data_IF_305952905322
#
_entry.id   IF_305952905322
#
_cell.length_a   1.000
_cell.length_b   1.000
_cell.length_c   1.000
_cell.angle_alpha   90.00
_cell.angle_beta   90.00
_cell.angle_gamma   90.00
#
_symmetry.space_group_name_H-M   'P 1'
#
loop_
_entity.id
_entity.type
_entity.pdbx_description
1 polymer ?
#
# COMPACT_ATOMS: atom_id res chain seq x y z
N UNK A 1 -18.96 59.33 35.65
CA UNK A 1 -17.55 59.55 34.73
C UNK A 1 -17.04 58.17 33.92
N UNK A 2 -17.29 57.99 32.96
CA UNK A 2 -16.82 56.84 31.87
C UNK A 2 -17.59 55.88 31.75
N UNK A 3 -18.16 55.03 30.98
CA UNK A 3 -18.32 55.28 28.95
C UNK A 3 -17.14 53.68 28.94
N UNK A 4 -17.80 52.98 28.21
CA UNK A 4 -17.76 52.17 27.09
C UNK A 4 -16.72 50.99 27.56
N UNK A 5 -16.56 49.76 26.91
CA UNK A 5 -16.96 49.12 26.09
C UNK A 5 -16.91 47.38 26.47
N UNK A 6 -18.57 47.18 26.09
CA UNK A 6 -18.94 46.21 24.44
C UNK A 6 -18.31 45.79 23.59
N UNK A 7 -19.00 44.15 23.30
CA UNK A 7 -18.67 42.66 22.65
C UNK A 7 -18.07 42.02 23.27
N UNK A 8 -18.49 40.74 23.66
CA UNK A 8 -19.02 39.35 22.88
C UNK A 8 -17.85 39.15 21.68
N UNK A 9 -17.65 37.55 21.98
CA UNK A 9 -17.70 36.75 21.05
C UNK A 9 -16.75 35.56 22.30
N UNK A 10 -17.36 34.14 22.46
CA UNK A 10 -18.03 33.39 21.79
C UNK A 10 -17.21 32.09 21.62
N UNK A 11 -17.17 31.14 21.32
CA UNK A 11 -16.86 29.78 21.90
C UNK A 11 -14.99 29.38 21.28
N UNK A 12 -14.60 28.08 21.88
CA UNK A 12 -13.26 27.38 21.31
C UNK A 12 -13.66 26.72 19.78
N UNK A 13 -13.31 27.36 18.59
CA UNK A 13 -13.24 26.91 17.11
C UNK A 13 -13.10 25.71 17.52
N UNK A 14 -14.30 24.54 17.35
CA UNK A 14 -13.60 22.91 16.26
C UNK A 14 -12.53 22.83 15.89
N UNK A 15 -12.10 21.65 16.48
CA UNK A 15 -11.03 20.48 15.49
C UNK A 15 -11.81 20.08 14.01
N UNK A 16 -12.00 21.08 13.49
CA UNK A 16 -11.96 20.40 11.59
C UNK A 16 -10.47 20.83 11.17
N UNK A 17 -10.11 19.64 10.31
CA UNK A 17 -9.01 19.48 9.83
C UNK A 17 -9.00 20.49 8.54
N UNK A 18 -7.48 21.31 8.49
CA UNK A 18 -7.88 22.35 7.75
C UNK A 18 -7.69 21.42 6.20
N UNK A 19 -8.75 22.45 5.38
CA UNK A 19 -8.93 21.41 4.14
C UNK A 19 -7.17 21.46 3.63
N UNK A 20 -6.80 22.41 3.59
CA UNK A 20 -5.64 22.41 2.85
C UNK A 20 -4.50 21.23 3.03
N UNK A 21 -4.43 20.46 4.14
CA UNK A 21 -3.94 19.47 5.11
C UNK A 21 -4.48 18.40 4.88
N UNK A 22 -6.02 18.25 4.61
CA UNK A 22 -6.09 17.21 3.76
C UNK A 22 -6.07 16.85 2.31
N UNK A 23 -5.80 17.64 1.46
CA UNK A 23 -5.27 17.29 0.20
C UNK A 23 -3.60 17.06 -0.03
N UNK A 24 -3.24 17.41 0.91
CA UNK A 24 -1.67 17.21 0.80
C UNK A 24 -1.36 16.11 1.27
N UNK A 25 -1.76 15.49 2.69
CA UNK A 25 -2.13 14.23 2.79
C UNK A 25 -2.42 13.29 1.76
N UNK A 26 -3.81 13.09 1.06
CA UNK A 26 -4.23 12.40 -0.03
C UNK A 26 -3.23 12.62 -1.04
N UNK A 27 -2.88 13.53 -1.79
CA UNK A 27 -1.25 13.72 -2.27
C UNK A 27 -0.19 12.78 -2.27
N UNK A 28 0.04 12.75 -1.15
CA UNK A 28 1.14 11.76 -0.28
C UNK A 28 1.05 9.90 -0.09
N UNK A 29 -0.62 9.70 -0.46
CA UNK A 29 -1.00 8.83 -0.18
C UNK A 29 -1.17 7.71 -1.96
N UNK A 30 -1.35 9.01 -2.84
CA UNK A 30 -1.83 8.71 -4.00
C UNK A 30 -0.27 8.31 -4.78
N UNK A 31 0.81 9.63 -4.07
CA UNK A 31 1.98 9.00 -4.50
C UNK A 31 2.86 7.69 -4.27
N UNK A 32 2.58 7.11 -3.16
CA UNK A 32 2.96 6.26 -2.49
C UNK A 32 2.09 4.96 -3.17
N UNK A 33 0.91 5.30 -3.63
CA UNK A 33 0.37 3.93 -4.13
C UNK A 33 1.08 3.83 -5.44
N UNK A 34 1.03 4.68 -6.35
CA UNK A 34 1.62 4.67 -7.74
C UNK A 34 3.49 3.93 -7.29
N UNK A 35 3.90 4.15 -6.93
CA UNK A 35 5.07 3.42 -6.46
C UNK A 35 5.11 2.11 -6.16
N UNK A 36 4.47 1.86 -5.09
CA UNK A 36 3.98 -0.14 -4.96
C UNK A 36 3.14 -0.31 -6.02
N UNK A 37 2.77 0.37 -7.06
CA UNK A 37 1.94 -0.23 -8.26
C UNK A 37 2.70 -0.70 -8.94
N UNK A 38 3.84 0.56 -9.67
CA UNK A 38 4.94 0.26 -10.23
C UNK A 38 5.95 -0.83 -9.93
N UNK A 39 6.46 -1.31 -8.52
CA UNK A 39 7.21 -2.06 -7.85
C UNK A 39 6.30 -3.43 -8.01
N UNK A 40 5.14 -3.72 -8.19
CA UNK A 40 4.08 -4.64 -8.13
C UNK A 40 4.27 -5.27 -9.27
N UNK A 41 4.50 -4.20 -10.71
CA UNK A 41 4.42 -4.54 -11.96
C UNK A 41 5.65 -4.92 -12.77
N UNK A 42 6.99 -3.99 -11.91
CA UNK A 42 8.32 -4.98 -12.40
C UNK A 42 8.32 -6.39 -11.77
N UNK A 43 7.55 -6.71 -10.40
CA UNK A 43 8.08 -8.22 -9.86
C UNK A 43 7.12 -9.01 -10.95
N UNK A 44 5.58 -8.47 -11.17
CA UNK A 44 5.13 -9.49 -11.98
C UNK A 44 5.71 -9.76 -13.80
N UNK A 45 6.24 -8.56 -14.33
CA UNK A 45 6.57 -8.65 -15.54
C UNK A 45 7.42 -9.98 -15.49
N UNK A 46 8.66 -9.93 -14.23
CA UNK A 46 9.60 -11.10 -13.92
C UNK A 46 9.09 -12.29 -13.87
N UNK A 47 8.42 -12.21 -12.91
CA UNK A 47 7.56 -13.79 -12.87
C UNK A 47 6.56 -14.29 -14.12
N UNK A 48 6.38 -13.17 -14.92
CA UNK A 48 5.36 -13.56 -16.09
C UNK A 48 6.97 -14.00 -17.50
N UNK A 49 7.24 -13.26 -17.26
CA UNK A 49 9.03 -13.91 -18.29
C UNK A 49 8.97 -15.21 -17.54
N UNK A 50 9.64 -15.32 -16.32
CA UNK A 50 10.06 -16.88 -15.92
C UNK A 50 9.07 -17.90 -16.49
N UNK A 51 7.44 -17.52 -16.56
CA UNK A 51 6.48 -18.12 -16.59
C UNK A 51 7.02 -19.00 -18.34
N UNK A 52 6.73 -17.39 -18.84
CA UNK A 52 6.91 -17.97 -20.38
C UNK A 52 8.24 -18.84 -20.46
N UNK A 53 9.17 -18.75 -20.10
CA UNK A 53 10.16 -19.37 -20.48
C UNK A 53 10.16 -20.72 -20.18
N UNK A 54 9.52 -21.15 -19.02
CA UNK A 54 8.97 -22.59 -18.40
C UNK A 54 8.43 -23.16 -19.52
N UNK A 55 7.14 -22.40 -19.82
CA UNK A 55 6.54 -22.92 -21.13
C UNK A 55 7.29 -23.43 -22.58
N UNK A 56 8.03 -22.66 -22.64
CA UNK A 56 9.06 -23.11 -23.76
C UNK A 56 10.08 -24.03 -23.67
N UNK A 57 10.61 -24.36 -22.67
CA UNK A 57 11.94 -25.32 -22.15
C UNK A 57 11.36 -26.40 -21.63
N UNK A 58 10.56 -26.18 -20.38
CA UNK A 58 10.12 -27.50 -20.06
C UNK A 58 9.37 -28.49 -20.06
N UNK A 59 8.52 -29.35 -19.39
CA UNK A 59 7.77 -30.69 -20.30
C UNK A 59 6.22 -30.44 -19.16
N UNK A 60 6.58 -28.95 -18.25
CA UNK A 60 5.29 -28.48 -17.49
C UNK A 60 5.67 -27.35 -17.02
N UNK A 61 4.78 -26.45 -16.79
CA UNK A 61 5.11 -25.23 -16.18
C UNK A 61 4.72 -24.71 -14.53
N UNK A 62 5.60 -24.21 -13.84
CA UNK A 62 5.26 -24.72 -12.60
C UNK A 62 4.33 -23.59 -11.97
N UNK A 63 3.46 -22.30 -13.03
CA UNK A 63 2.94 -20.75 -12.64
C UNK A 63 1.79 -21.23 -13.26
N UNK A 64 0.85 -21.58 -12.22
CA UNK A 64 -0.24 -21.47 -13.39
C UNK A 64 -1.26 -19.93 -13.08
N UNK A 65 -0.99 -19.22 -12.30
CA UNK A 65 -1.64 -18.13 -12.27
C UNK A 65 -0.78 -16.87 -11.19
N UNK A 66 -0.50 -16.03 -11.51
CA UNK A 66 0.03 -14.56 -10.88
C UNK A 66 -1.06 -13.44 -10.57
N UNK A 67 -1.25 -13.30 -9.48
CA UNK A 67 -2.31 -12.28 -8.80
C UNK A 67 -1.18 -11.15 -8.28
N UNK A 68 -1.97 -10.10 -8.37
CA UNK A 68 -1.31 -9.17 -7.64
C UNK A 68 -2.32 -7.98 -7.05
N UNK A 69 -1.80 -7.59 -5.90
CA UNK A 69 -2.65 -6.47 -4.94
C UNK A 69 -2.22 -5.33 -4.37
N UNK A 70 -2.75 -4.35 -4.08
CA UNK A 70 -2.22 -2.72 -3.51
C UNK A 70 -3.71 -2.68 -2.65
N UNK A 71 -2.75 -2.95 -1.21
CA UNK A 71 -3.56 -2.97 -0.08
C UNK A 71 -4.01 -1.11 0.00
N UNK A 72 -5.49 -1.28 0.23
CA UNK A 72 -6.57 -0.23 -0.02
C UNK A 72 -5.69 0.71 1.18
N UNK A 73 -5.77 2.37 1.29
CA UNK A 73 -5.46 3.06 2.52
C UNK A 73 -6.26 2.89 3.42
N UNK A 74 -7.76 2.82 3.64
CA UNK A 74 -8.30 2.87 4.93
C UNK A 74 -7.40 0.95 5.69
N UNK A 75 -7.41 -0.17 4.99
CA UNK A 75 -6.87 -0.92 5.64
C UNK A 75 -5.47 -0.93 5.77
N UNK A 76 -4.42 -0.05 5.37
CA UNK A 76 -3.45 -0.05 5.54
C UNK A 76 -3.40 0.71 7.54
N UNK A 77 -4.29 2.23 7.42
CA UNK A 77 -4.40 2.78 8.46
C UNK A 77 -4.61 2.07 9.24
N UNK A 78 -5.75 1.15 8.96
CA UNK A 78 -6.52 0.18 10.17
C UNK A 78 -5.22 -0.63 10.72
N UNK A 79 -4.60 -1.32 9.84
CA UNK A 79 -3.71 -2.14 10.38
C UNK A 79 -2.03 -1.41 11.03
N UNK A 80 -2.04 -0.18 10.86
CA UNK A 80 -1.02 0.71 11.52
C UNK A 80 -1.71 1.16 13.08
N UNK A 81 -2.81 1.41 13.03
CA UNK A 81 -3.59 1.35 14.29
C UNK A 81 -3.62 0.34 14.64
N UNK A 82 -4.43 -0.81 14.65
CA UNK A 82 -3.98 -2.23 15.36
C UNK A 82 -2.46 -2.54 15.82
N UNK A 83 -1.70 -1.99 15.38
CA UNK A 83 0.03 -1.93 15.59
C UNK A 83 0.82 -1.14 16.49
N UNK A 84 -0.54 -0.10 16.69
CA UNK A 84 0.22 0.80 17.80
C UNK A 84 0.99 2.13 16.65
N UNK A 85 1.22 1.80 15.77
CA UNK A 85 1.90 2.68 14.87
C UNK A 85 1.21 4.03 14.40
N UNK A 86 2.27 4.87 13.71
CA UNK A 86 1.51 6.40 13.66
C UNK A 86 0.49 6.60 12.53
N UNK A 87 0.12 6.87 11.65
CA UNK A 87 -0.74 7.02 10.73
C UNK A 87 0.29 8.42 9.88
N UNK A 88 1.04 7.69 9.37
CA UNK A 88 2.03 8.65 8.53
C UNK A 88 2.32 7.17 7.27
N UNK A 89 2.08 7.98 6.02
CA UNK A 89 2.74 6.98 5.21
C UNK A 89 4.63 6.62 5.08
N UNK A 90 4.84 7.50 6.02
CA UNK A 90 6.51 7.03 6.54
C UNK A 90 6.33 5.81 7.14
N UNK A 91 5.89 5.86 8.26
CA UNK A 91 5.24 4.69 9.34
C UNK A 91 4.72 3.45 8.31
N UNK A 92 3.90 3.80 7.75
CA UNK A 92 3.12 2.49 6.36
C UNK A 92 4.69 1.58 5.84
N UNK A 93 5.52 3.05 5.25
CA UNK A 93 6.38 2.12 4.48
C UNK A 93 7.69 1.40 5.07
N UNK A 94 7.71 1.99 7.10
CA UNK A 94 8.95 1.18 7.77
C UNK A 94 8.22 -0.29 8.27
N UNK A 95 6.92 0.26 9.11
CA UNK A 95 6.38 -1.23 9.54
C UNK A 95 5.71 -2.11 8.87
N UNK A 96 4.89 -1.78 7.62
CA UNK A 96 4.18 -2.72 6.83
C UNK A 96 5.24 -3.29 5.97
N UNK A 97 4.93 -4.50 5.76
CA UNK A 97 5.24 -5.84 4.63
C UNK A 97 4.68 -6.24 3.52
N UNK A 98 3.21 -5.46 3.81
CA UNK A 98 2.47 -6.23 2.88
C UNK A 98 1.33 -4.93 1.97
N UNK A 99 2.40 -4.11 2.00
CA UNK A 99 1.46 -2.78 1.21
C UNK A 99 1.55 -3.76 -0.28
N UNK A 100 2.20 -3.54 -0.84
CA UNK A 100 1.92 -4.07 -2.30
C UNK A 100 2.35 -5.81 -2.21
N UNK A 101 1.57 -6.98 -2.49
CA UNK A 101 1.70 -8.21 -2.86
C UNK A 101 1.29 -9.27 -3.92
N UNK A 102 2.21 -10.05 -4.44
CA UNK A 102 2.17 -10.98 -4.86
C UNK A 102 1.93 -11.86 -4.72
N UNK A 103 0.97 -12.64 -5.22
CA UNK A 103 0.48 -14.20 -5.12
C UNK A 103 0.77 -15.18 -6.50
N UNK A 104 1.56 -16.24 -6.36
CA UNK A 104 2.23 -16.92 -7.52
C UNK A 104 1.25 -18.31 -6.90
N UNK A 105 0.07 -18.94 -7.65
CA UNK A 105 -0.65 -20.08 -7.55
C UNK A 105 0.00 -21.03 -8.78
N UNK A 106 0.78 -21.93 -8.26
CA UNK A 106 1.29 -23.26 -8.64
C UNK A 106 0.76 -24.18 -8.99
N UNK A 107 1.03 -25.13 -9.74
CA UNK A 107 0.10 -26.55 -9.90
C UNK A 107 0.48 -27.59 -9.10
N UNK A 108 1.88 -27.66 -8.74
CA UNK A 108 2.13 -28.62 -7.74
C UNK A 108 2.91 -27.80 -6.54
N UNK A 109 3.45 -28.91 -5.40
CA UNK A 109 3.62 -28.16 -4.19
C UNK A 109 5.50 -28.15 -4.27
N UNK A 110 5.88 -28.93 -5.12
CA UNK A 110 7.58 -29.09 -5.34
C UNK A 110 7.60 -27.61 -6.31
N UNK A 111 6.71 -27.42 -7.17
CA UNK A 111 6.59 -25.94 -8.19
C UNK A 111 6.86 -24.76 -7.09
N UNK A 112 6.48 -24.51 -5.67
CA UNK A 112 6.73 -23.75 -5.03
C UNK A 112 7.86 -23.55 -4.17
N UNK A 113 8.98 -24.70 -4.10
CA UNK A 113 9.99 -24.71 -3.60
C UNK A 113 10.99 -24.06 -4.84
N UNK A 114 10.33 -24.75 -6.23
CA UNK A 114 11.47 -24.74 -7.35
C UNK A 114 11.28 -22.71 -7.78
N UNK A 115 10.24 -22.15 -7.21
CA UNK A 115 9.90 -20.74 -7.78
C UNK A 115 10.48 -19.89 -6.64
N UNK A 116 10.23 -20.40 -5.57
CA UNK A 116 10.68 -19.45 -4.05
C UNK A 116 12.49 -19.69 -4.59
N UNK A 117 13.27 -20.73 -4.61
CA UNK A 117 14.66 -20.79 -4.90
C UNK A 117 15.24 -19.90 -6.36
N UNK A 118 14.28 -19.64 -7.20
CA UNK A 118 14.32 -18.86 -8.10
C UNK A 118 14.55 -17.66 -8.01
N UNK A 119 14.12 -17.10 -6.74
CA UNK A 119 13.54 -15.25 -6.20
C UNK A 119 14.52 -15.12 -5.36
#
# INVERSE_FOLDING_TARGET
MNRQDASTDQPSASTVPDILQVDQAIQAFQAAEHVYTAAIREVQTKLEILSDEFSLSADHNPIHHIVTRVKAPASIAAKLQRRGFDLSVRSARRHLSDIAGVRVICQYIDDIYMIADLL
#
